data_IF_143837491617
#
_entry.id   IF_143837491617
#
_cell.length_a   1.000
_cell.length_b   1.000
_cell.length_c   1.000
_cell.angle_alpha   90.00
_cell.angle_beta   90.00
_cell.angle_gamma   90.00
#
_symmetry.space_group_name_H-M   'P 1'
#
loop_
_entity.id
_entity.type
_entity.pdbx_description
1 polymer ?
#
# COMPACT_ATOMS: atom_id res chain seq x y z
N UNK A 1 35.48 -38.28 -29.14
CA UNK A 1 35.22 -37.13 -29.47
C UNK A 1 34.13 -36.67 -30.26
N UNK A 2 33.16 -36.22 -29.45
CA UNK A 2 32.13 -35.16 -29.86
C UNK A 2 32.18 -34.19 -29.34
N UNK A 3 32.02 -32.73 -30.10
CA UNK A 3 32.55 -31.85 -29.39
C UNK A 3 31.47 -31.04 -28.96
N UNK A 4 32.41 -30.39 -27.64
CA UNK A 4 31.27 -29.79 -26.85
C UNK A 4 31.32 -28.08 -27.59
N UNK A 5 30.24 -28.12 -27.73
CA UNK A 5 30.00 -26.69 -28.62
C UNK A 5 29.48 -25.52 -27.30
N UNK A 6 30.32 -24.58 -26.81
CA UNK A 6 30.20 -23.10 -26.32
C UNK A 6 28.59 -22.61 -26.11
N UNK A 7 28.12 -22.29 -24.66
CA UNK A 7 27.01 -21.94 -24.50
C UNK A 7 26.62 -20.60 -25.87
N UNK A 8 27.47 -19.63 -25.72
CA UNK A 8 27.61 -18.75 -26.63
C UNK A 8 27.27 -18.99 -28.18
N UNK A 9 27.16 -20.16 -28.96
CA UNK A 9 26.94 -20.55 -29.79
C UNK A 9 25.14 -21.09 -29.92
N UNK A 10 24.79 -21.10 -29.56
CA UNK A 10 23.07 -21.79 -29.09
C UNK A 10 22.55 -20.38 -29.48
N UNK A 11 22.94 -19.46 -28.38
CA UNK A 11 22.28 -17.95 -27.98
C UNK A 11 22.51 -17.36 -29.66
N UNK A 12 23.81 -17.66 -30.50
CA UNK A 12 23.85 -17.12 -31.61
C UNK A 12 23.20 -17.29 -32.78
N UNK A 13 22.31 -18.68 -32.40
CA UNK A 13 21.38 -19.24 -33.78
C UNK A 13 20.12 -19.17 -33.42
N UNK A 14 19.84 -19.20 -32.18
CA UNK A 14 18.40 -18.86 -31.99
C UNK A 14 17.41 -17.66 -32.31
N UNK A 15 19.14 -16.71 -32.07
CA UNK A 15 18.87 -14.94 -32.77
C UNK A 15 18.59 -15.00 -34.06
N UNK A 16 19.55 -16.25 -34.98
CA UNK A 16 19.53 -15.78 -36.71
C UNK A 16 18.25 -16.35 -37.05
N UNK A 17 17.40 -17.19 -36.51
CA UNK A 17 16.11 -17.94 -37.17
C UNK A 17 14.96 -17.28 -36.51
N UNK A 18 15.18 -16.15 -35.52
CA UNK A 18 13.70 -15.48 -35.14
C UNK A 18 14.27 -14.10 -35.72
N UNK A 19 13.76 -13.67 -37.11
CA UNK A 19 13.94 -12.69 -38.03
C UNK A 19 12.34 -11.31 -37.55
N UNK A 20 12.06 -11.47 -36.40
CA UNK A 20 11.39 -10.33 -35.92
C UNK A 20 12.04 -9.31 -34.93
N UNK A 21 12.06 -7.65 -35.40
CA UNK A 21 12.44 -7.19 -34.67
C UNK A 21 11.99 -7.27 -33.02
N UNK A 22 12.81 -7.61 -32.37
CA UNK A 22 12.69 -7.83 -30.66
C UNK A 22 13.14 -6.11 -30.69
N UNK A 23 12.08 -5.65 -30.17
CA UNK A 23 11.87 -3.94 -29.13
C UNK A 23 12.21 -4.80 -27.99
N UNK A 24 14.12 -4.53 -27.99
CA UNK A 24 14.48 -4.71 -26.91
C UNK A 24 14.30 -3.72 -25.94
N UNK A 25 13.33 -3.75 -25.21
CA UNK A 25 13.38 -2.29 -24.06
C UNK A 25 14.49 -2.11 -23.50
N UNK A 26 14.70 -0.81 -23.54
CA UNK A 26 15.70 -0.07 -22.42
C UNK A 26 16.08 -0.47 -21.14
N UNK A 27 17.23 -1.37 -20.95
CA UNK A 27 17.05 -2.01 -19.50
C UNK A 27 17.33 -1.01 -18.52
N UNK A 28 17.84 0.41 -18.94
CA UNK A 28 17.99 1.40 -17.71
C UNK A 28 16.49 1.75 -17.22
N UNK A 29 16.38 2.31 -16.11
CA UNK A 29 15.46 2.36 -15.62
C UNK A 29 14.31 3.94 -15.70
N UNK A 30 13.28 3.61 -16.42
CA UNK A 30 12.85 4.99 -17.22
C UNK A 30 12.83 6.36 -16.63
N UNK A 31 12.55 6.36 -15.04
CA UNK A 31 12.87 7.91 -14.66
C UNK A 31 13.88 8.17 -14.28
N UNK A 32 14.94 7.24 -14.76
CA UNK A 32 16.52 7.39 -14.41
C UNK A 32 17.83 7.41 -15.25
N UNK A 33 17.24 7.61 -16.88
CA UNK A 33 17.62 7.46 -18.14
C UNK A 33 18.45 9.05 -18.38
N UNK A 34 19.69 9.03 -18.03
CA UNK A 34 20.44 10.21 -17.92
C UNK A 34 20.68 11.10 -19.86
N UNK A 35 20.16 10.11 -20.22
CA UNK A 35 20.07 10.51 -21.63
C UNK A 35 18.65 11.90 -22.41
N UNK A 36 17.65 11.57 -21.79
CA UNK A 36 16.48 12.02 -21.85
C UNK A 36 16.86 13.55 -21.87
N UNK A 37 16.09 14.42 -22.46
CA UNK A 37 15.37 16.05 -22.23
C UNK A 37 14.70 15.99 -20.87
N UNK A 38 14.92 17.21 -20.14
CA UNK A 38 14.03 17.27 -18.61
C UNK A 38 12.87 17.11 -19.12
N UNK A 39 12.40 17.41 -19.82
CA UNK A 39 10.89 17.57 -20.07
C UNK A 39 10.09 16.33 -20.68
N UNK A 40 11.07 15.75 -21.34
CA UNK A 40 10.76 14.11 -21.50
C UNK A 40 10.98 13.25 -20.26
N UNK A 41 11.60 13.54 -19.35
CA UNK A 41 11.68 12.82 -18.06
C UNK A 41 10.63 12.86 -17.25
N UNK A 42 9.99 14.56 -17.38
CA UNK A 42 8.90 14.85 -16.39
C UNK A 42 7.57 14.17 -17.22
N UNK A 43 7.28 14.61 -18.37
CA UNK A 43 6.49 13.52 -19.16
C UNK A 43 6.26 12.03 -18.43
N UNK A 44 7.20 11.46 -18.76
CA UNK A 44 7.33 10.08 -18.66
C UNK A 44 6.90 9.74 -17.08
N UNK A 45 7.78 10.91 -16.23
CA UNK A 45 7.48 10.53 -14.95
C UNK A 45 6.20 10.26 -13.99
N UNK A 46 5.18 11.64 -14.79
CA UNK A 46 3.95 12.45 -14.20
C UNK A 46 3.08 11.22 -15.19
N UNK A 47 3.16 10.71 -16.53
CA UNK A 47 2.23 9.95 -16.83
C UNK A 47 2.67 8.64 -16.99
N UNK A 48 3.61 7.72 -16.53
CA UNK A 48 4.12 6.67 -16.65
C UNK A 48 4.03 6.06 -17.86
N UNK A 49 4.48 6.46 -19.03
CA UNK A 49 4.25 6.21 -20.45
C UNK A 49 5.15 5.60 -21.26
N UNK A 50 6.62 5.14 -20.07
CA UNK A 50 7.11 3.89 -20.08
C UNK A 50 6.28 2.66 -20.08
N UNK A 51 5.04 2.60 -19.20
CA UNK A 51 4.68 1.25 -19.37
C UNK A 51 3.37 0.86 -20.15
N UNK A 52 3.48 1.91 -21.29
CA UNK A 52 2.98 1.67 -22.75
C UNK A 52 3.61 0.41 -23.72
N UNK A 53 5.25 0.31 -23.64
CA UNK A 53 5.47 -0.38 -23.74
C UNK A 53 4.95 -2.19 -23.76
N UNK A 54 5.27 -2.15 -22.38
CA UNK A 54 5.13 -3.82 -21.43
C UNK A 54 3.56 -3.88 -21.79
N UNK A 55 2.13 -2.93 -21.46
CA UNK A 55 1.42 -3.12 -21.95
C UNK A 55 0.70 -3.81 -23.24
N UNK A 56 1.55 -2.76 -24.74
CA UNK A 56 1.42 -3.06 -26.10
C UNK A 56 1.81 -4.45 -25.99
N UNK A 57 2.82 -5.19 -25.39
CA UNK A 57 3.93 -6.72 -25.78
C UNK A 57 2.64 -7.63 -25.37
N UNK A 58 2.30 -7.02 -23.83
CA UNK A 58 1.49 -7.65 -23.06
C UNK A 58 0.19 -7.90 -23.88
N UNK A 59 -0.85 -6.95 -24.43
CA UNK A 59 -1.60 -6.81 -25.31
C UNK A 59 -1.46 -8.23 -26.39
N UNK A 60 -0.42 -8.19 -27.19
CA UNK A 60 -0.35 -9.47 -28.31
C UNK A 60 0.44 -10.22 -28.08
N UNK A 61 0.36 -11.09 -26.87
CA UNK A 61 0.56 -12.34 -25.78
C UNK A 61 -0.29 -13.01 -26.30
N UNK A 62 -1.76 -12.67 -26.43
CA UNK A 62 -3.11 -13.29 -27.11
C UNK A 62 -2.96 -13.77 -28.33
N UNK A 63 -2.06 -13.35 -29.35
CA UNK A 63 -2.20 -13.64 -30.64
C UNK A 63 -1.29 -15.40 -31.05
N UNK A 64 -1.53 -15.76 -31.78
CA UNK A 64 -0.59 -17.25 -32.42
C UNK A 64 0.46 -16.76 -32.80
N UNK A 65 0.83 -15.36 -32.81
CA UNK A 65 2.49 -15.08 -33.58
C UNK A 65 3.55 -15.00 -32.22
N UNK A 66 2.97 -16.08 -31.10
CA UNK A 66 4.52 -16.51 -30.54
C UNK A 66 5.37 -15.25 -29.71
N UNK A 67 4.44 -13.85 -29.72
CA UNK A 67 4.92 -13.01 -28.79
C UNK A 67 4.79 -12.80 -27.39
N UNK A 68 5.46 -13.84 -26.71
CA UNK A 68 5.00 -13.71 -25.08
C UNK A 68 5.97 -12.80 -24.50
N UNK A 69 5.31 -11.43 -23.34
CA UNK A 69 5.64 -11.10 -22.24
C UNK A 69 7.26 -11.94 -21.54
N UNK A 70 8.00 -11.97 -21.85
CA UNK A 70 9.08 -12.70 -20.80
C UNK A 70 9.72 -11.89 -19.60
N UNK A 71 10.43 -12.02 -18.80
CA UNK A 71 10.99 -12.00 -18.02
C UNK A 71 12.12 -10.53 -17.87
N UNK A 72 12.38 -11.18 -19.29
CA UNK A 72 13.60 -9.61 -20.05
C UNK A 72 13.20 -9.08 -20.07
N UNK A 73 11.71 -8.92 -20.83
CA UNK A 73 10.98 -7.60 -21.17
C UNK A 73 10.76 -6.74 -20.07
N UNK A 74 10.93 -7.21 -19.04
CA UNK A 74 11.05 -6.20 -17.45
C UNK A 74 11.68 -5.76 -17.64
N UNK A 75 11.90 -4.34 -17.07
CA UNK A 75 12.80 -3.39 -16.25
C UNK A 75 13.54 -3.66 -15.50
N UNK A 76 15.07 -3.30 -15.81
CA UNK A 76 15.75 -3.89 -14.63
C UNK A 76 15.56 -2.97 -13.65
N UNK A 77 15.66 -3.39 -12.19
CA UNK A 77 15.14 -2.68 -11.10
C UNK A 77 16.75 -1.48 -11.01
N UNK A 78 16.16 -0.29 -10.70
CA UNK A 78 17.57 0.50 -10.94
C UNK A 78 18.25 0.39 -9.99
N UNK A 79 19.74 0.32 -9.60
CA UNK A 79 20.73 0.47 -8.67
C UNK A 79 20.54 1.15 -7.48
N UNK A 80 20.27 1.92 -7.23
CA UNK A 80 19.46 2.34 -5.94
C UNK A 80 18.40 1.62 -4.97
N UNK A 81 17.63 0.42 -5.87
CA UNK A 81 16.39 -0.26 -5.44
C UNK A 81 17.53 -1.55 -5.12
N UNK A 82 18.71 -1.88 -5.75
CA UNK A 82 18.86 -3.39 -5.62
C UNK A 82 18.74 -4.03 -4.36
N UNK A 83 18.94 -5.32 -3.94
CA UNK A 83 18.83 -5.54 -2.67
C UNK A 83 20.13 -5.37 -2.29
N UNK A 84 21.11 -5.65 -2.99
CA UNK A 84 22.41 -5.66 -2.41
C UNK A 84 23.26 -4.48 -1.45
N UNK A 85 22.63 -3.30 -2.54
CA UNK A 85 23.06 -1.91 -2.40
C UNK A 85 21.87 -1.51 -0.93
N UNK A 86 20.27 -2.18 -0.86
CA UNK A 86 19.51 -1.70 0.02
C UNK A 86 20.38 -2.32 1.56
N UNK A 87 20.36 -3.41 1.51
CA UNK A 87 21.06 -3.89 2.64
C UNK A 87 22.29 -3.41 3.25
N UNK A 88 23.39 -3.17 2.61
CA UNK A 88 24.65 -2.34 2.90
C UNK A 88 24.14 -1.12 3.27
N UNK A 89 23.25 0.10 2.58
CA UNK A 89 22.49 1.15 3.25
C UNK A 89 21.96 1.18 4.73
N UNK A 90 21.01 0.15 4.87
CA UNK A 90 20.37 0.28 5.81
C UNK A 90 21.20 -0.38 7.22
N UNK A 91 22.37 -1.41 6.92
CA UNK A 91 23.10 -1.66 7.84
C UNK A 91 23.89 -0.30 8.35
N UNK A 92 24.98 0.46 7.63
CA UNK A 92 25.12 1.61 7.35
C UNK A 92 24.66 2.24 8.13
N UNK A 93 23.48 2.86 8.15
CA UNK A 93 22.60 3.77 8.69
C UNK A 93 22.33 3.11 10.24
N UNK A 94 21.89 1.75 10.16
CA UNK A 94 22.10 1.01 11.52
C UNK A 94 22.53 1.47 12.32
N UNK A 95 24.04 1.42 12.04
CA UNK A 95 25.09 1.64 12.88
C UNK A 95 25.11 2.77 12.96
N UNK A 96 25.24 3.69 12.08
CA UNK A 96 24.67 5.19 12.21
C UNK A 96 23.64 5.56 13.78
N UNK A 97 23.06 4.77 13.61
CA UNK A 97 22.20 5.32 14.56
C UNK A 97 22.21 4.64 15.85
N UNK A 98 23.02 3.70 16.07
CA UNK A 98 22.99 3.21 17.57
C UNK A 98 21.92 1.65 17.24
N UNK A 99 21.58 1.20 16.19
CA UNK A 99 20.65 0.03 16.57
C UNK A 99 19.39 0.79 16.34
N UNK A 100 19.28 2.03 16.38
CA UNK A 100 17.36 2.06 16.33
C UNK A 100 16.46 2.05 15.02
N UNK A 101 16.37 1.01 14.63
CA UNK A 101 15.70 0.39 13.46
C UNK A 101 14.88 1.51 13.00
N UNK A 102 14.11 1.86 14.08
CA UNK A 102 12.41 2.96 13.79
C UNK A 102 13.26 4.22 12.81
N UNK A 103 15.01 4.78 13.03
CA UNK A 103 15.47 5.97 12.44
C UNK A 103 15.93 5.67 11.54
N UNK A 104 16.59 4.43 11.42
CA UNK A 104 16.56 3.72 10.35
C UNK A 104 16.05 3.58 8.90
N UNK A 105 15.18 3.06 9.19
CA UNK A 105 13.72 3.05 8.59
C UNK A 105 13.48 4.36 7.54
N UNK A 106 12.99 5.07 8.49
CA UNK A 106 12.71 6.73 8.58
C UNK A 106 13.76 7.19 7.57
N UNK A 107 15.18 7.30 8.07
CA UNK A 107 15.92 7.71 7.10
C UNK A 107 16.18 7.17 5.44
N UNK A 108 16.37 5.70 5.76
CA UNK A 108 16.40 5.25 4.00
C UNK A 108 14.80 5.50 3.81
N UNK A 109 13.50 5.76 3.68
CA UNK A 109 12.45 5.90 2.96
C UNK A 109 12.66 7.64 2.95
N UNK A 110 12.73 8.47 3.94
CA UNK A 110 12.99 9.57 3.26
C UNK A 110 12.87 10.33 2.40
N UNK A 111 14.10 9.94 1.40
CA UNK A 111 13.93 10.04 0.15
C UNK A 111 12.84 10.41 -0.75
N UNK A 112 12.04 9.28 -0.76
CA UNK A 112 11.04 8.87 -1.68
C UNK A 112 9.80 9.56 -1.00
N UNK A 113 9.69 9.06 0.35
CA UNK A 113 8.22 9.36 1.03
C UNK A 113 7.84 10.80 1.52
N UNK A 114 9.09 11.35 2.03
CA UNK A 114 8.99 12.99 2.00
C UNK A 114 8.17 13.56 0.77
N UNK A 115 8.53 13.72 -0.42
CA UNK A 115 7.97 14.27 -1.70
C UNK A 115 6.33 13.35 -1.68
N UNK A 116 6.65 12.43 -1.76
CA UNK A 116 4.62 11.73 -1.52
C UNK A 116 4.01 12.50 -0.40
N UNK A 117 4.22 12.47 0.30
CA UNK A 117 3.64 13.51 1.49
C UNK A 117 3.40 15.06 0.90
N UNK A 118 4.08 15.94 0.08
CA UNK A 118 4.14 17.08 -0.61
C UNK A 118 3.12 16.56 -1.48
N UNK A 119 2.88 15.96 -2.41
CA UNK A 119 2.23 15.23 -3.63
C UNK A 119 0.77 15.39 -2.69
N UNK A 120 0.93 14.41 -1.18
CA UNK A 120 -0.57 14.17 -1.04
C UNK A 120 -1.20 15.69 -0.27
N UNK A 121 -0.32 16.71 0.04
CA UNK A 121 -0.73 17.67 0.19
C UNK A 121 -1.35 18.48 -0.75
N UNK A 122 -1.14 18.54 -1.74
CA UNK A 122 -1.57 19.06 -3.03
C UNK A 122 -2.71 18.24 -3.48
N UNK A 123 -2.53 17.02 -3.13
CA UNK A 123 -4.28 16.24 -3.52
C UNK A 123 -5.33 16.79 -2.48
N UNK A 124 -4.78 16.90 -1.68
CA UNK A 124 -6.07 17.03 -0.65
C UNK A 124 -6.59 18.48 -0.75
N UNK A 125 -6.01 19.54 -1.05
CA UNK A 125 -6.20 20.90 -0.97
C UNK A 125 -7.07 21.21 -2.72
N UNK A 126 -6.25 20.49 -3.78
CA UNK A 126 -6.66 20.54 -4.98
C UNK A 126 -8.33 19.88 -5.07
N UNK A 127 -8.67 18.39 -3.80
CA UNK A 127 -10.05 18.01 -4.14
C UNK A 127 -10.52 18.39 -3.46
N UNK A 128 -10.58 19.55 -1.80
CA UNK A 128 -11.53 20.28 -1.82
C UNK A 128 -11.89 21.94 -2.48
N UNK A 129 -10.76 22.46 -3.02
CA UNK A 129 -11.02 23.57 -4.02
C UNK A 129 -12.08 23.00 -5.50
N UNK A 130 -12.54 21.33 -5.61
CA UNK A 130 -13.58 21.72 -6.61
C UNK A 130 -14.56 21.67 -6.28
N UNK A 131 -14.99 21.30 -4.86
CA UNK A 131 -16.37 21.91 -4.84
C UNK A 131 -16.45 23.31 -4.56
N UNK A 132 -15.31 24.37 -4.27
CA UNK A 132 -15.40 25.63 -3.97
C UNK A 132 -15.43 26.16 -5.96
N UNK A 133 -15.03 26.25 -6.68
CA UNK A 133 -15.26 26.25 -7.66
C UNK A 133 -16.40 25.99 -8.48
N UNK A 134 -16.53 24.86 -7.85
CA UNK A 134 -18.23 24.24 -8.34
C UNK A 134 -19.54 25.19 -7.57
N UNK A 135 -19.40 25.48 -6.44
CA UNK A 135 -20.02 26.22 -5.83
C UNK A 135 -20.09 27.73 -6.05
N UNK A 136 -19.19 28.45 -7.18
CA UNK A 136 -19.15 29.71 -7.86
C UNK A 136 -19.14 29.69 -8.71
N UNK A 137 -18.70 28.63 -9.75
CA UNK A 137 -20.06 28.40 -10.91
C UNK A 137 -21.40 28.40 -11.03
N UNK A 138 -21.75 27.86 -9.78
CA UNK A 138 -22.97 27.37 -10.06
C UNK A 138 -23.81 28.58 -9.80
N UNK A 139 -23.49 29.53 -8.54
CA UNK A 139 -23.83 30.99 -8.21
C UNK A 139 -23.84 32.00 -9.04
N UNK A 140 -23.20 31.94 -10.55
CA UNK A 140 -23.15 32.88 -11.80
C UNK A 140 -24.23 32.32 -12.50
N UNK A 141 -24.18 30.86 -12.57
CA UNK A 141 -25.47 30.67 -13.67
C UNK A 141 -26.70 31.01 -12.84
N UNK A 142 -26.79 31.18 -11.40
CA UNK A 142 -28.31 31.35 -10.54
C UNK A 142 -28.31 32.98 -10.77
N UNK A 143 -27.83 33.39 -10.37
CA UNK A 143 -27.92 35.19 -10.58
C UNK A 143 -28.03 35.96 -11.67
N UNK A 144 -27.61 35.09 -12.94
CA UNK A 144 -28.20 35.49 -14.08
C UNK A 144 -28.92 33.98 -15.21
N UNK A 145 -29.80 34.38 -14.90
CA UNK A 145 -30.90 33.46 -15.90
C UNK A 145 -31.61 33.52 -17.12
N UNK A 146 -30.65 33.31 -17.98
CA UNK A 146 -31.25 33.11 -19.46
C UNK A 146 -30.25 34.07 -19.94
N UNK A 147 -29.24 34.71 -19.50
CA UNK A 147 -28.01 35.45 -20.17
C UNK A 147 -26.66 34.81 -20.56
N UNK A 148 -25.84 35.24 -21.67
CA UNK A 148 -24.62 34.56 -21.88
C UNK A 148 -23.66 34.73 -20.60
N UNK A 149 -23.74 33.63 -19.45
CA UNK A 149 -22.52 34.10 -18.62
C UNK A 149 -21.15 33.05 -18.78
N UNK A 150 -21.15 32.86 -20.22
CA UNK A 150 -19.91 32.20 -20.91
C UNK A 150 -18.30 32.52 -20.16
N UNK A 151 -17.90 34.58 -20.78
CA UNK A 151 -17.08 35.06 -20.29
C UNK A 151 -17.23 34.92 -18.47
N UNK A 152 -18.01 34.72 -17.84
CA UNK A 152 -17.62 35.13 -16.35
C UNK A 152 -17.79 33.69 -15.77
N UNK A 153 -18.59 32.36 -16.04
CA UNK A 153 -17.96 31.15 -15.77
C UNK A 153 -16.82 30.26 -16.40
N UNK A 154 -16.26 30.75 -17.36
CA UNK A 154 -14.86 30.56 -18.01
C UNK A 154 -13.99 30.05 -17.01
N UNK A 155 -13.66 31.18 -16.39
CA UNK A 155 -12.40 31.40 -15.18
C UNK A 155 -12.80 29.77 -14.42
N UNK A 156 -13.95 29.66 -13.42
CA UNK A 156 -14.16 28.66 -12.61
C UNK A 156 -14.08 27.57 -13.25
N UNK A 157 -15.00 27.15 -14.56
CA UNK A 157 -14.49 25.64 -15.32
C UNK A 157 -13.34 25.60 -15.84
N UNK A 158 -12.42 26.41 -16.59
CA UNK A 158 -11.13 26.26 -15.92
C UNK A 158 -10.29 25.96 -15.04
N UNK A 159 -10.68 26.61 -13.93
CA UNK A 159 -9.84 25.87 -12.39
C UNK A 159 -10.67 24.82 -11.48
N UNK A 160 -11.86 24.33 -12.14
CA UNK A 160 -12.07 22.97 -11.82
C UNK A 160 -11.46 22.30 -12.70
N UNK A 161 -10.91 21.85 -13.84
CA UNK A 161 -10.03 21.61 -15.25
C UNK A 161 -8.94 21.35 -14.22
N UNK A 162 -8.53 22.52 -13.95
CA UNK A 162 -6.76 22.44 -13.30
C UNK A 162 -6.85 21.71 -12.02
N UNK A 163 -7.66 21.84 -10.96
CA UNK A 163 -7.89 21.24 -9.40
C UNK A 163 -8.05 19.55 -10.05
N UNK A 164 -8.80 19.60 -10.69
CA UNK A 164 -9.37 18.25 -10.97
C UNK A 164 -7.67 17.55 -11.38
N UNK A 165 -7.22 17.89 -12.95
CA UNK A 165 -5.69 17.49 -13.09
C UNK A 165 -5.07 17.05 -11.99
N UNK A 166 -4.59 18.47 -11.32
CA UNK A 166 -3.56 18.48 -10.25
C UNK A 166 -3.99 17.61 -9.25
N UNK A 167 -4.75 16.91 -8.71
CA UNK A 167 -5.58 16.34 -8.10
C UNK A 167 -5.21 14.87 -8.42
N UNK A 168 -5.71 14.59 -9.66
CA UNK A 168 -5.33 12.97 -10.55
C UNK A 168 -3.71 12.87 -10.27
N UNK A 169 -3.48 13.69 -10.99
CA UNK A 169 -1.58 13.69 -11.06
C UNK A 169 -1.04 13.68 -9.84
N UNK A 170 -1.23 14.51 -8.69
CA UNK A 170 -0.53 14.39 -7.46
C UNK A 170 -1.06 13.27 -6.84
N UNK A 171 -2.36 12.70 -6.70
CA UNK A 171 -2.47 11.30 -5.81
C UNK A 171 -2.22 9.69 -6.63
N UNK A 172 -1.73 10.25 -8.11
CA UNK A 172 -0.81 9.21 -8.68
C UNK A 172 1.06 9.61 -8.42
N UNK A 173 1.16 10.44 -7.90
CA UNK A 173 2.43 10.69 -7.90
C UNK A 173 2.78 10.39 -6.45
N UNK A 174 2.10 10.44 -5.77
CA UNK A 174 1.94 9.97 -4.32
C UNK A 174 1.94 8.83 -4.12
N UNK A 175 0.99 8.13 -4.58
CA UNK A 175 0.66 6.44 -4.28
C UNK A 175 2.05 5.97 -4.95
N UNK A 176 2.59 6.31 -6.23
CA UNK A 176 3.88 5.81 -6.62
C UNK A 176 5.21 5.75 -6.08
N UNK A 177 5.37 7.26 -5.47
CA UNK A 177 6.20 7.22 -4.43
C UNK A 177 6.29 6.45 -2.94
N UNK A 178 5.00 6.81 -2.47
CA UNK A 178 4.52 6.10 -1.17
C UNK A 178 5.25 4.50 -1.82
N UNK A 179 4.78 3.67 -2.70
CA UNK A 179 4.49 2.25 -2.83
C UNK A 179 5.95 2.18 -2.83
N UNK A 180 6.94 2.89 -3.77
CA UNK A 180 8.96 2.62 -3.69
C UNK A 180 9.27 2.62 -2.71
N UNK A 181 9.19 3.49 -1.97
CA UNK A 181 9.72 3.53 -0.48
C UNK A 181 9.39 2.26 0.78
N UNK A 182 7.42 1.71 0.46
CA UNK A 182 7.61 0.14 0.84
C UNK A 182 8.31 -0.47 0.32
N UNK A 183 8.57 -0.78 -1.28
CA UNK A 183 9.32 -1.86 -2.02
C UNK A 183 11.06 -1.24 -1.45
N UNK A 184 11.17 -0.52 -1.01
CA UNK A 184 12.72 0.07 -0.56
C UNK A 184 12.76 -0.99 0.99
N UNK A 185 12.10 -0.28 1.91
CA UNK A 185 12.19 -0.87 3.06
C UNK A 185 11.83 -1.74 3.34
N UNK A 186 11.35 -2.84 2.38
CA UNK A 186 10.75 -4.05 2.60
C UNK A 186 11.83 -5.21 1.94
N UNK A 187 12.44 -4.69 0.78
CA UNK A 187 13.71 -5.25 0.22
C UNK A 187 15.06 -5.09 1.01
N UNK A 188 15.48 -3.91 1.57
CA UNK A 188 16.44 -4.01 2.83
C UNK A 188 16.16 -4.72 3.77
N UNK A 189 15.04 -4.83 4.15
CA UNK A 189 14.64 -5.60 5.80
C UNK A 189 14.51 -6.95 5.46
N UNK A 190 14.05 -7.64 4.44
CA UNK A 190 14.07 -8.54 3.96
C UNK A 190 15.68 -9.00 3.74
N UNK A 191 16.46 -8.73 3.07
CA UNK A 191 17.58 -8.79 2.91
C UNK A 191 18.38 -8.69 4.26
N UNK A 192 18.32 -8.01 5.08
CA UNK A 192 19.12 -7.90 6.40
C UNK A 192 18.87 -8.44 7.32
N UNK A 193 17.25 -9.39 7.52
CA UNK A 193 16.96 -10.40 8.25
C UNK A 193 17.44 -11.67 7.67
N UNK A 194 17.92 -11.87 6.52
CA UNK A 194 18.64 -13.21 5.58
C UNK A 194 19.90 -13.10 6.01
N UNK A 195 20.60 -11.84 6.13
CA UNK A 195 21.63 -11.96 5.99
C UNK A 195 22.25 -12.25 7.61
N UNK A 196 21.45 -11.17 8.63
CA UNK A 196 21.73 -11.60 10.12
C UNK A 196 21.34 -12.75 10.45
N UNK A 197 20.47 -13.66 9.75
CA UNK A 197 19.93 -14.94 10.24
C UNK A 197 20.94 -15.90 9.67
N UNK A 198 22.26 -15.71 8.38
CA UNK A 198 22.71 -16.22 8.51
C UNK A 198 24.33 -16.38 9.44
N UNK A 199 23.99 -15.22 10.19
CA UNK A 199 25.78 -14.93 11.26
C UNK A 199 25.31 -15.48 12.51
N UNK A 200 24.01 -15.76 12.87
CA UNK A 200 23.82 -15.98 14.31
C UNK A 200 24.36 -16.64 14.93
N UNK A 201 25.52 -16.89 16.22
CA UNK A 201 25.80 -17.88 16.83
C UNK A 201 24.73 -18.76 17.19
N UNK A 202 25.03 -19.89 17.96
CA UNK A 202 24.54 -20.95 18.82
C UNK A 202 23.33 -19.92 19.93
N UNK A 203 24.34 -19.24 20.55
CA UNK A 203 23.63 -18.35 21.66
C UNK A 203 22.39 -17.47 21.31
N UNK A 204 22.69 -16.84 20.33
CA UNK A 204 21.66 -16.26 19.40
C UNK A 204 20.09 -16.77 18.49
N UNK A 205 20.86 -17.92 18.73
CA UNK A 205 19.82 -18.70 17.70
C UNK A 205 19.22 -19.82 18.49
N UNK A 206 19.75 -19.52 20.32
CA UNK A 206 18.62 -20.09 21.37
C UNK A 206 17.15 -19.77 21.53
N UNK A 207 16.18 -20.21 21.47
CA UNK A 207 14.78 -20.23 21.53
C UNK A 207 14.30 -19.60 19.91
N UNK A 208 14.60 -19.52 18.97
CA UNK A 208 14.16 -19.22 17.91
C UNK A 208 13.86 -20.44 17.25
N UNK A 209 12.91 -20.36 16.17
CA UNK A 209 12.56 -21.10 15.63
C UNK A 209 12.29 -20.57 13.98
N UNK A 210 12.57 -21.59 13.39
CA UNK A 210 12.52 -21.19 11.82
C UNK A 210 11.48 -20.68 11.53
N UNK A 211 10.19 -21.07 11.75
CA UNK A 211 8.74 -20.58 11.60
C UNK A 211 8.47 -18.67 12.23
N UNK A 212 9.28 -18.54 13.29
CA UNK A 212 9.54 -16.94 13.65
C UNK A 212 10.13 -16.16 12.59
N UNK A 213 11.39 -17.07 11.97
CA UNK A 213 12.16 -16.16 10.94
C UNK A 213 11.10 -15.66 10.05
N UNK A 214 10.73 -17.16 9.53
CA UNK A 214 9.56 -17.19 8.26
C UNK A 214 8.86 -16.24 8.07
N UNK A 215 8.14 -16.04 10.05
CA UNK A 215 7.03 -15.00 10.10
C UNK A 215 7.40 -13.49 9.97
N UNK A 216 8.79 -13.33 10.24
CA UNK A 216 9.32 -11.61 10.21
C UNK A 216 9.80 -11.14 8.75
N UNK A 217 10.25 -12.18 7.70
CA UNK A 217 10.37 -11.68 6.60
C UNK A 217 8.67 -12.03 5.91
N UNK A 218 7.92 -12.80 5.95
CA UNK A 218 6.31 -13.12 5.06
C UNK A 218 5.84 -12.25 5.49
N UNK A 219 5.16 -11.67 6.88
CA UNK A 219 3.98 -11.25 7.61
C UNK A 219 5.11 -9.47 8.56
N UNK A 220 5.84 -9.44 8.67
CA UNK A 220 6.11 -8.39 9.47
C UNK A 220 6.69 -7.10 8.61
N UNK A 221 7.77 -7.40 7.64
CA UNK A 221 8.24 -6.97 6.14
C UNK A 221 7.07 -6.58 5.35
N UNK A 222 6.05 -6.90 5.43
CA UNK A 222 4.80 -6.90 4.97
C UNK A 222 3.80 -5.90 5.05
N UNK A 223 3.87 -6.12 6.44
CA UNK A 223 3.30 -5.06 7.25
C UNK A 223 3.75 -4.17 7.17
N UNK A 224 4.97 -3.64 7.08
CA UNK A 224 5.69 -2.21 6.83
C UNK A 224 6.06 -1.84 5.91
N UNK A 225 5.98 -2.25 4.58
CA UNK A 225 5.41 -2.13 3.29
C UNK A 225 3.89 -1.27 3.06
N UNK A 226 2.86 -2.10 3.75
CA UNK A 226 1.54 -1.94 3.72
C UNK A 226 1.29 -0.70 4.21
N UNK A 227 2.08 -0.30 5.52
CA UNK A 227 1.76 1.04 5.88
C UNK A 227 2.58 2.54 5.64
N UNK A 228 3.65 1.78 5.27
CA UNK A 228 4.03 3.15 4.20
C UNK A 228 3.50 3.63 2.72
N UNK A 229 2.96 2.49 2.08
CA UNK A 229 1.89 2.23 0.70
C UNK A 229 1.26 3.53 1.37
N UNK A 230 0.52 3.54 2.30
CA UNK A 230 -0.51 4.34 2.60
C UNK A 230 -0.19 5.37 4.30
N UNK A 231 1.03 5.34 3.98
CA UNK A 231 1.40 6.17 5.68
C UNK A 231 0.76 7.76 5.66
N UNK A 232 0.80 8.45 4.37
CA UNK A 232 0.34 9.80 4.57
C UNK A 232 -1.31 9.83 4.68
N UNK A 233 -2.13 8.82 4.40
CA UNK A 233 -3.11 8.85 4.76
C UNK A 233 -3.70 9.19 6.38
N UNK A 234 -2.14 8.78 6.87
CA UNK A 234 -3.12 8.95 8.49
C UNK A 234 -3.33 10.19 9.04
N UNK A 235 -2.20 10.99 8.77
CA UNK A 235 -2.42 12.98 8.80
C UNK A 235 -3.48 13.37 7.83
N UNK A 236 -3.34 12.63 6.57
CA UNK A 236 -4.38 13.73 5.23
C UNK A 236 -5.44 13.39 5.48
N UNK A 237 -6.23 12.30 6.28
CA UNK A 237 -7.71 11.91 6.24
C UNK A 237 -8.41 13.18 7.59
N UNK A 238 -7.82 13.15 8.21
CA UNK A 238 -7.62 14.48 9.91
C UNK A 238 -8.14 15.61 9.40
N UNK A 239 -6.66 16.08 8.71
CA UNK A 239 -6.74 16.94 7.46
C UNK A 239 -7.86 17.49 7.06
N UNK A 240 -8.05 16.14 5.99
CA UNK A 240 -9.69 16.30 5.16
C UNK A 240 -11.12 16.78 5.75
N UNK A 241 -10.97 15.85 6.86
CA UNK A 241 -12.04 15.98 7.61
C UNK A 241 -12.09 17.40 8.59
N UNK A 242 -10.83 17.91 9.15
CA UNK A 242 -11.09 19.29 9.25
C UNK A 242 -11.32 20.35 8.17
N UNK A 243 -10.62 20.31 7.19
CA UNK A 243 -11.06 21.33 6.51
C UNK A 243 -12.41 21.17 5.50
N UNK A 244 -13.17 20.21 5.30
CA UNK A 244 -14.26 19.85 5.08
C UNK A 244 -15.58 20.72 5.96
N UNK A 245 -15.32 19.91 6.75
CA UNK A 245 -16.10 20.22 7.86
C UNK A 245 -16.29 21.66 8.26
N UNK A 246 -14.97 23.13 8.37
CA UNK A 246 -14.90 24.06 8.35
C UNK A 246 -15.31 24.60 7.27
N UNK A 247 -15.27 24.08 5.80
CA UNK A 247 -16.28 24.75 4.49
C UNK A 247 -17.62 24.50 4.92
N UNK A 248 -17.91 23.05 5.20
CA UNK A 248 -19.56 22.85 5.58
C UNK A 248 -19.92 23.90 6.72
N UNK A 249 -19.45 24.42 8.12
CA UNK A 249 -19.81 25.47 8.69
C UNK A 249 -19.40 26.88 7.59
N UNK A 250 -18.76 27.14 7.03
CA UNK A 250 -18.88 28.72 6.26
C UNK A 250 -19.74 28.62 5.80
N UNK A 251 -20.63 27.47 5.04
CA UNK A 251 -21.59 27.36 3.71
C UNK A 251 -23.23 27.28 4.36
N UNK A 252 -22.54 26.89 5.57
CA UNK A 252 -24.45 26.17 6.02
C UNK A 252 -24.23 27.20 7.49
N UNK A 253 -23.38 27.37 8.00
CA UNK A 253 -23.41 27.68 9.31
C UNK A 253 -23.25 26.34 10.33
N UNK A 254 -23.69 26.29 11.65
CA UNK A 254 -24.12 25.73 12.43
C UNK A 254 -24.35 24.59 12.09
N UNK A 255 -25.96 24.48 11.17
CA UNK A 255 -26.51 23.63 11.23
C UNK A 255 -25.69 22.27 10.45
N UNK A 256 -24.67 22.52 9.61
CA UNK A 256 -23.78 21.34 8.89
C UNK A 256 -23.26 20.57 10.39
N UNK A 257 -22.82 20.85 11.51
CA UNK A 257 -22.99 19.82 12.73
C UNK A 257 -24.05 18.63 12.96
N UNK A 258 -25.25 19.12 11.98
CA UNK A 258 -26.15 18.10 12.30
C UNK A 258 -25.84 16.67 11.23
N UNK A 259 -25.53 17.22 10.08
CA UNK A 259 -24.61 16.16 8.91
C UNK A 259 -23.47 15.92 9.88
N UNK A 260 -23.09 16.35 10.32
CA UNK A 260 -21.04 15.50 10.94
C UNK A 260 -21.79 14.77 11.85
N UNK A 261 -22.75 15.17 12.66
CA UNK A 261 -22.95 14.36 14.20
C UNK A 261 -23.39 12.89 13.18
N UNK A 262 -24.57 12.94 12.11
CA UNK A 262 -25.55 12.10 11.45
C UNK A 262 -23.92 11.10 10.84
N UNK A 263 -22.93 11.71 10.03
CA UNK A 263 -22.02 10.71 9.14
C UNK A 263 -21.34 9.80 10.44
N UNK A 264 -20.63 10.69 11.71
CA UNK A 264 -20.27 10.32 12.60
C UNK A 264 -20.92 8.76 13.17
N UNK A 265 -22.27 9.10 13.73
CA UNK A 265 -23.53 7.91 14.43
C UNK A 265 -22.83 6.44 12.81
N UNK A 266 -22.85 6.69 11.79
CA UNK A 266 -22.61 5.74 10.94
C UNK A 266 -21.67 4.91 10.88
N UNK A 267 -20.40 5.21 11.14
CA UNK A 267 -19.32 5.02 11.49
C UNK A 267 -19.72 3.53 13.04
N UNK A 268 -19.87 3.68 13.95
CA UNK A 268 -20.19 2.72 14.79
C UNK A 268 -20.93 1.19 13.99
N UNK A 269 -22.34 2.14 13.39
CA UNK A 269 -23.19 1.32 12.69
C UNK A 269 -22.04 0.72 11.95
N UNK A 270 -21.46 1.10 10.81
CA UNK A 270 -20.75 0.00 9.81
C UNK A 270 -19.68 -0.89 10.28
N UNK A 271 -19.01 -0.45 11.36
CA UNK A 271 -17.92 -1.26 12.32
C UNK A 271 -18.66 -2.39 12.92
N UNK A 272 -20.19 -2.66 13.37
CA UNK A 272 -20.56 -3.42 13.76
C UNK A 272 -21.54 -4.30 12.46
N UNK A 273 -21.57 -3.77 11.66
CA UNK A 273 -21.80 -4.94 10.07
C UNK A 273 -20.97 -5.36 9.56
N UNK A 274 -19.34 -4.65 9.33
CA UNK A 274 -17.81 -5.24 8.95
C UNK A 274 -17.44 -6.67 10.09
N UNK A 275 -18.31 -6.30 11.22
CA UNK A 275 -17.60 -6.61 12.78
C UNK A 275 -18.02 -8.77 12.40
N UNK A 276 -19.64 -8.40 12.18
CA UNK A 276 -20.75 -9.60 11.55
C UNK A 276 -20.17 -10.47 10.31
N UNK A 277 -19.72 -9.35 9.37
CA UNK A 277 -19.20 -9.94 7.90
C UNK A 277 -18.19 -11.05 8.41
N UNK A 278 -16.86 -10.33 9.26
CA UNK A 278 -15.49 -11.39 9.73
C UNK A 278 -15.83 -12.38 10.65
N UNK A 279 -16.86 -12.28 11.32
CA UNK A 279 -17.46 -13.74 12.22
C UNK A 279 -18.24 -14.94 11.48
N UNK A 280 -18.57 -13.99 10.15
CA UNK A 280 -19.33 -14.83 8.97
C UNK A 280 -18.11 -15.49 7.95
N UNK A 281 -17.30 -14.90 7.44
CA UNK A 281 -16.50 -15.26 7.41
C UNK A 281 -15.15 -16.51 7.50
N UNK A 282 -15.33 -16.68 8.78
CA UNK A 282 -14.56 -17.27 9.71
C UNK A 282 -15.32 -18.63 9.88
N UNK A 283 -16.77 -18.77 9.79
CA UNK A 283 -17.43 -19.75 9.58
C UNK A 283 -17.41 -20.54 8.54
N UNK A 284 -17.62 -19.66 7.24
CA UNK A 284 -17.10 -19.99 5.36
C UNK A 284 -15.70 -20.79 5.67
N UNK A 285 -15.06 -20.15 6.42
CA UNK A 285 -13.32 -20.79 6.09
C UNK A 285 -13.17 -22.22 6.57
N UNK A 286 -13.96 -21.93 7.84
CA UNK A 286 -13.95 -23.22 8.18
C UNK A 286 -14.35 -24.80 8.23
N UNK A 287 -16.07 -24.10 7.37
CA UNK A 287 -16.62 -25.69 6.48
C UNK A 287 -15.86 -25.59 5.04
N UNK A 288 -15.04 -24.18 4.02
CA UNK A 288 -14.27 -24.85 2.75
C UNK A 288 -12.99 -25.28 3.47
N UNK A 289 -12.37 -25.52 4.56
CA UNK A 289 -11.29 -26.23 5.22
C UNK A 289 -11.76 -27.84 5.21
N UNK A 290 -12.85 -27.83 5.53
CA UNK A 290 -13.43 -29.22 6.25
C UNK A 290 -13.51 -29.69 4.74
N UNK A 291 -14.33 -29.16 3.45
CA UNK A 291 -14.38 -29.53 2.30
C UNK A 291 -13.28 -29.58 1.59
N UNK A 292 -12.12 -29.10 1.74
CA UNK A 292 -11.03 -29.18 0.78
C UNK A 292 -10.24 -30.39 1.48
N UNK A 293 -10.41 -30.67 3.01
CA UNK A 293 -10.05 -31.87 3.26
C UNK A 293 -10.56 -32.92 2.63
N UNK A 294 -11.60 -33.29 3.48
CA UNK A 294 -12.41 -34.54 2.16
C UNK A 294 -11.74 -34.49 0.94
N UNK A 295 -11.55 -33.49 0.23
CA UNK A 295 -11.00 -33.48 -1.65
C UNK A 295 -9.60 -34.37 -1.35
N UNK A 296 -9.13 -34.01 -0.53
CA UNK A 296 -7.67 -34.24 -0.59
C UNK A 296 -7.43 -35.65 0.09
N UNK A 297 -8.67 -36.41 0.86
CA UNK A 297 -8.64 -37.43 1.25
C UNK A 297 -8.87 -38.51 0.10
N UNK A 298 -10.03 -37.80 -0.70
CA UNK A 298 -10.46 -39.22 -1.83
C UNK A 298 -9.13 -38.94 -2.84
N UNK A 299 -8.26 -37.98 -2.79
CA UNK A 299 -7.55 -38.21 -3.96
C UNK A 299 -6.70 -38.47 -3.82
N UNK A 300 -6.23 -38.95 -2.48
CA UNK A 300 -4.85 -39.12 -1.56
C UNK A 300 -5.33 -40.97 -2.16
N UNK A 301 -6.43 -41.69 -1.49
CA UNK A 301 -7.26 -42.59 -1.52
C UNK A 301 -7.52 -43.10 -3.01
N UNK A 302 -7.48 -42.30 -4.26
CA UNK A 302 -8.20 -42.63 -5.48
C UNK A 302 -8.09 -43.78 -6.08
N UNK A 303 -7.26 -44.89 -5.66
CA UNK A 303 -7.18 -45.96 -6.26
C UNK A 303 -8.62 -47.54 -5.37
N UNK A 304 -8.45 -46.68 -4.57
CA UNK A 304 -9.26 -47.42 -3.40
C UNK A 304 -10.85 -47.07 -3.38
N UNK A 305 -11.01 -45.59 -4.05
CA UNK A 305 -12.08 -45.42 -3.83
C UNK A 305 -12.99 -45.59 -5.60
N UNK A 306 -12.25 -45.86 -6.70
CA UNK A 306 -12.13 -46.62 -7.84
C UNK A 306 -12.40 -47.95 -7.67
N UNK A 307 -11.78 -48.67 -7.16
CA UNK A 307 -11.64 -50.16 -6.70
C UNK A 307 -13.23 -50.29 -6.34
N UNK A 308 -13.46 -49.43 -5.47
CA UNK A 308 -14.72 -50.12 -4.69
C UNK A 308 -16.31 -48.97 -4.90
N UNK A 309 -15.84 -48.82 -6.26
CA UNK A 309 -17.32 -47.78 -6.25
C UNK A 309 -17.14 -47.04 -5.22
N UNK A 310 -16.47 -45.99 -4.58
CA UNK A 310 -17.49 -45.13 -3.68
C UNK A 310 -17.07 -43.54 -4.40
N UNK A 311 -16.60 -43.34 -5.21
CA UNK A 311 -17.01 -41.94 -5.87
C UNK A 311 -18.91 -41.41 -5.66
N UNK A 312 -19.99 -41.52 -5.58
CA UNK A 312 -20.83 -41.14 -5.66
C UNK A 312 -20.88 -40.80 -4.10
N UNK A 313 -20.61 -41.69 -2.83
CA UNK A 313 -20.50 -41.38 -1.55
C UNK A 313 -19.72 -40.19 -1.09
N UNK A 314 -18.86 -40.10 -1.80
CA UNK A 314 -17.42 -38.66 -2.21
C UNK A 314 -17.93 -37.55 -2.20
N UNK A 315 -18.65 -37.50 -3.77
CA UNK A 315 -19.68 -36.37 -3.92
C UNK A 315 -20.46 -35.84 -2.99
N UNK A 316 -21.72 -37.00 -2.40
CA UNK A 316 -22.20 -36.58 -1.03
C UNK A 316 -21.59 -35.77 -0.08
N UNK A 317 -20.80 -36.67 0.47
CA UNK A 317 -19.99 -35.49 1.26
C UNK A 317 -19.36 -34.53 0.87
N UNK A 318 -18.78 -34.14 -0.25
CA UNK A 318 -18.14 -32.93 -0.45
C UNK A 318 -19.40 -31.67 -1.30
N UNK A 319 -20.67 -32.52 -1.42
CA UNK A 319 -22.17 -31.67 -1.86
C UNK A 319 -22.60 -31.06 -0.41
N UNK A 320 -22.88 -32.10 0.70
CA UNK A 320 -23.34 -31.76 2.05
C UNK A 320 -22.11 -30.34 2.42
N UNK A 321 -20.92 -30.90 2.39
CA UNK A 321 -20.21 -29.81 2.73
C UNK A 321 -19.79 -28.36 1.90
N UNK A 322 -20.03 -28.50 1.53
CA UNK A 322 -20.69 -27.36 -0.23
C UNK A 322 -22.00 -26.63 0.21
N UNK A 323 -22.96 -27.02 0.78
CA UNK A 323 -24.24 -26.53 0.74
C UNK A 323 -24.17 -25.86 2.06
N UNK A 324 -23.43 -26.47 3.18
CA UNK A 324 -23.22 -25.68 4.55
C UNK A 324 -22.21 -24.61 4.10
N UNK A 325 -21.56 -24.46 3.31
CA UNK A 325 -20.31 -23.46 2.49
C UNK A 325 -21.19 -22.40 2.17
N UNK A 326 -22.02 -22.51 1.41
CA UNK A 326 -23.20 -21.54 0.57
C UNK A 326 -23.61 -20.90 1.52
N UNK A 327 -24.38 -21.42 2.46
CA UNK A 327 -25.25 -20.70 3.33
C UNK A 327 -24.84 -19.73 4.14
N UNK A 328 -22.83 -19.56 4.60
CA UNK A 328 -21.90 -18.67 5.22
C UNK A 328 -21.64 -17.78 3.74
N UNK A 329 -21.43 -18.59 2.39
CA UNK A 329 -20.91 -17.26 1.34
C UNK A 329 -22.34 -16.21 1.32
N UNK A 330 -23.98 -17.02 1.33
CA UNK A 330 -24.83 -15.80 0.72
C UNK A 330 -25.36 -14.84 2.29
N UNK A 331 -25.14 -15.11 3.51
CA UNK A 331 -24.87 -14.59 4.56
C UNK A 331 -23.27 -13.83 4.65
N UNK A 332 -22.54 -13.81 3.97
CA UNK A 332 -21.34 -12.97 3.69
C UNK A 332 -21.95 -12.18 2.92
N UNK A 333 -22.48 -12.41 1.84
CA UNK A 333 -22.48 -11.34 0.18
C UNK A 333 -23.45 -10.22 0.62
N UNK A 334 -24.62 -10.82 1.37
CA UNK A 334 -25.52 -10.05 2.11
C UNK A 334 -25.36 -8.88 2.95
N UNK A 335 -23.97 -9.79 3.99
CA UNK A 335 -23.64 -8.31 5.03
C UNK A 335 -22.82 -7.45 4.21
N UNK A 336 -22.35 -7.78 3.35
CA UNK A 336 -21.26 -6.99 2.18
C UNK A 336 -22.14 -6.06 1.19
N UNK A 337 -23.45 -6.40 1.09
CA UNK A 337 -24.38 -5.67 0.54
C UNK A 337 -24.93 -4.56 1.26
N UNK A 338 -25.59 -5.04 2.41
CA UNK A 338 -25.41 -4.03 3.45
C UNK A 338 -24.27 -3.39 3.67
N UNK A 339 -23.36 -3.62 4.22
CA UNK A 339 -22.37 -2.75 3.98
C UNK A 339 -21.88 -1.41 3.20
N UNK A 340 -22.03 -1.89 1.74
CA UNK A 340 -22.00 -1.09 0.45
C UNK A 340 -23.29 0.37 0.60
N UNK A 341 -24.54 -0.57 1.15
CA UNK A 341 -25.56 0.39 1.11
C UNK A 341 -25.55 1.58 2.14
N UNK A 342 -25.19 1.08 3.33
CA UNK A 342 -24.95 2.06 4.44
C UNK A 342 -23.69 3.01 4.02
N UNK A 343 -22.63 2.71 3.33
CA UNK A 343 -21.46 3.66 2.87
C UNK A 343 -22.23 4.21 2.11
N UNK A 344 -22.94 4.00 1.29
CA UNK A 344 -23.40 4.68 0.27
C UNK A 344 -24.25 5.94 0.23
N UNK A 345 -25.23 5.52 1.49
CA UNK A 345 -26.53 6.07 1.90
C UNK A 345 -26.54 7.23 3.05
N UNK A 346 -25.03 6.89 4.25
CA UNK A 346 -24.64 7.47 4.99
C UNK A 346 -24.29 9.24 4.56
N UNK A 347 -23.67 9.73 3.32
CA UNK A 347 -23.51 11.19 2.53
C UNK A 347 -24.79 11.93 2.28
N UNK A 348 -25.70 10.72 1.97
CA UNK A 348 -27.50 11.33 1.75
C UNK A 348 -28.38 11.52 2.36
N UNK A 349 -27.71 10.96 3.96
CA UNK A 349 -28.45 11.11 4.64
C UNK A 349 -28.25 12.29 5.60
N UNK A 350 -26.79 12.45 5.70
CA UNK A 350 -26.62 13.42 6.42
C UNK A 350 -26.61 14.90 5.70
N UNK A 351 -26.56 14.82 4.42
CA UNK A 351 -27.32 16.03 3.36
C UNK A 351 -28.71 16.41 3.52
N UNK A 352 -29.43 15.47 3.69
CA UNK A 352 -31.04 15.69 4.07
C UNK A 352 -31.36 16.47 5.41
N UNK A 353 -30.88 15.77 6.39
CA UNK A 353 -30.73 16.05 7.93
C UNK A 353 -30.14 17.71 7.81
N UNK A 354 -29.50 17.50 7.45
CA UNK A 354 -28.57 19.51 7.57
C UNK A 354 -29.44 20.05 6.53
N UNK A 355 -29.64 19.55 5.27
CA UNK A 355 -30.73 20.94 5.01
C UNK A 355 -32.11 20.84 5.51
N UNK A 356 -32.43 19.73 5.69
CA UNK A 356 -33.97 20.06 6.80
C UNK A 356 -33.51 20.95 7.90
N UNK A 357 -32.79 20.43 8.72
CA UNK A 357 -32.64 21.29 9.68
C UNK A 357 -31.93 23.23 9.21
N UNK A 358 -30.84 23.00 8.04
CA UNK A 358 -31.13 24.41 7.45
C UNK A 358 -32.21 25.34 7.44
N UNK A 359 -33.46 25.05 6.64
CA UNK A 359 -34.67 25.21 6.49
C UNK A 359 -35.32 25.83 7.82
N UNK A 360 -35.52 24.38 8.67
CA UNK A 360 -36.64 24.85 9.82
C UNK A 360 -35.84 25.65 10.60
N UNK A 361 -34.42 25.52 10.90
CA UNK A 361 -33.81 26.77 12.01
C UNK A 361 -34.23 28.26 11.88
N UNK A 362 -34.60 28.65 10.43
CA UNK A 362 -34.56 29.94 10.06
C UNK A 362 -35.16 30.20 8.71
N UNK A 363 -36.94 30.60 8.92
CA UNK A 363 -37.66 31.06 7.38
C UNK A 363 -36.59 31.82 6.56
N UNK A 364 -35.48 32.69 6.63
CA UNK A 364 -34.29 33.43 5.71
C UNK A 364 -33.57 32.23 5.38
N UNK A 365 -33.45 31.26 5.73
CA UNK A 365 -32.65 30.49 5.38
C UNK A 365 -32.77 29.86 3.55
N UNK A 366 -32.35 30.50 2.59
CA UNK A 366 -33.26 29.72 1.18
C UNK A 366 -31.70 28.96 0.96
N UNK A 367 -32.50 27.58 0.42
CA UNK A 367 -31.34 27.10 -0.15
C UNK A 367 -31.17 27.06 -1.44
N UNK A 368 -30.14 27.43 -2.10
CA UNK A 368 -29.66 27.49 -3.25
C UNK A 368 -29.45 26.59 -3.92
N UNK A 369 -28.81 26.26 -5.60
CA UNK A 369 -28.76 25.34 -6.10
C UNK A 369 -27.20 25.09 -5.86
N UNK A 370 -26.58 26.28 -5.89
CA UNK A 370 -25.31 26.48 -5.63
C UNK A 370 -24.33 26.06 -3.86
N UNK A 371 -25.55 26.25 -2.94
CA UNK A 371 -25.85 25.84 -2.26
C UNK A 371 -25.71 24.31 -1.62
N UNK A 372 -26.56 23.82 -2.66
CA UNK A 372 -27.11 22.14 -2.30
C UNK A 372 -25.59 21.07 -3.00
N UNK A 373 -25.70 21.59 -3.82
CA UNK A 373 -24.86 20.88 -5.17
C UNK A 373 -23.94 20.82 -4.18
N UNK A 374 -22.83 21.94 -3.64
CA UNK A 374 -21.58 22.39 -2.95
C UNK A 374 -21.37 21.44 -1.59
N UNK A 375 -22.51 21.45 -0.93
CA UNK A 375 -22.81 20.79 0.31
C UNK A 375 -22.60 19.17 -0.10
N UNK A 376 -23.12 18.95 -0.91
CA UNK A 376 -23.52 17.17 -1.42
C UNK A 376 -22.01 16.73 -1.64
N UNK A 377 -21.19 17.78 -2.30
CA UNK A 377 -19.87 17.21 -2.57
C UNK A 377 -19.23 17.19 -1.55
N UNK A 378 -19.35 18.08 -0.17
CA UNK A 378 -18.17 18.05 0.49
C UNK A 378 -18.54 16.86 1.52
N UNK A 379 -19.68 16.50 1.79
CA UNK A 379 -20.47 15.39 2.37
C UNK A 379 -19.98 14.10 1.72
N UNK A 380 -19.89 14.00 0.57
CA UNK A 380 -19.40 12.74 -0.45
C UNK A 380 -18.06 12.94 0.08
N UNK A 381 -16.81 13.91 -0.21
CA UNK A 381 -15.83 14.00 0.10
C UNK A 381 -15.12 13.43 1.73
N UNK A 382 -16.05 13.51 2.61
CA UNK A 382 -15.79 12.82 3.93
C UNK A 382 -15.98 11.35 3.73
N UNK A 383 -16.16 10.92 3.05
CA UNK A 383 -16.60 9.37 3.53
C UNK A 383 -15.93 8.21 3.26
N UNK A 384 -14.23 9.27 2.46
CA UNK A 384 -13.14 7.93 2.63
C UNK A 384 -12.48 8.24 3.65
N UNK A 385 -12.43 9.46 4.21
CA UNK A 385 -11.36 10.00 5.52
C UNK A 385 -12.29 9.09 6.80
N UNK A 386 -13.40 8.89 6.84
CA UNK A 386 -14.43 8.91 7.84
C UNK A 386 -14.10 7.12 7.87
N UNK A 387 -14.70 6.52 7.09
CA UNK A 387 -14.52 4.95 6.73
C UNK A 387 -13.30 4.55 6.89
N UNK A 388 -12.29 5.17 6.49
CA UNK A 388 -10.82 4.54 5.62
C UNK A 388 -10.07 4.51 7.20
N UNK A 389 -10.24 5.89 7.64
CA UNK A 389 -9.44 6.73 8.49
C UNK A 389 -8.84 5.85 9.60
N UNK A 390 -10.02 5.31 10.12
CA UNK A 390 -9.89 4.53 11.65
C UNK A 390 -9.24 2.69 11.19
N UNK A 391 -8.88 1.90 10.09
CA UNK A 391 -8.80 1.30 9.77
C UNK A 391 -7.09 1.40 9.62
N UNK A 392 -6.43 2.85 9.15
CA UNK A 392 -4.85 2.92 9.24
C UNK A 392 -3.89 3.19 10.60
N UNK A 393 -4.95 3.62 11.51
CA UNK A 393 -4.67 3.60 12.91
C UNK A 393 -3.90 1.98 13.18
N UNK A 394 -5.25 1.02 12.95
CA UNK A 394 -5.20 -0.29 13.20
C UNK A 394 -3.81 -0.92 12.34
N UNK A 395 -3.81 -0.45 11.40
CA UNK A 395 -2.45 -1.21 10.63
C UNK A 395 -0.82 -0.12 10.89
N UNK A 396 -1.24 0.94 11.49
CA UNK A 396 0.12 1.92 11.79
C UNK A 396 0.60 0.66 13.29
N UNK A 397 0.03 0.64 13.87
CA UNK A 397 -0.25 -0.50 15.50
C UNK A 397 0.47 -1.87 15.23
N UNK A 398 0.38 -2.56 14.38
CA UNK A 398 0.25 -3.38 13.62
C UNK A 398 1.77 -3.57 13.22
N UNK A 399 2.03 -1.95 12.66
CA UNK A 399 3.87 -2.22 12.10
C UNK A 399 4.24 -1.79 12.69
N UNK A 400 4.36 -1.03 14.01
CA UNK A 400 4.58 -0.37 14.42
C UNK A 400 5.77 -1.90 15.75
N UNK A 401 4.08 -2.92 15.76
CA UNK A 401 4.58 -4.04 16.59
C UNK A 401 5.54 -5.17 15.78
N UNK A 402 5.21 -5.10 14.29
CA UNK A 402 6.26 -6.01 13.64
C UNK A 402 7.71 -4.92 13.41
N UNK A 403 7.81 -3.82 13.47
CA UNK A 403 9.14 -3.11 13.35
C UNK A 403 10.09 -3.65 14.97
N UNK A 404 9.16 -3.74 15.89
CA UNK A 404 9.80 -3.85 17.48
C UNK A 404 10.26 -5.33 17.42
N UNK A 405 9.87 -6.14 16.84
CA UNK A 405 9.64 -7.83 17.13
C UNK A 405 11.09 -7.98 15.76
N UNK A 406 11.70 -6.97 14.73
CA UNK A 406 12.48 -7.18 14.02
C UNK A 406 13.43 -6.38 14.37
N UNK A 407 13.21 -4.99 15.34
CA UNK A 407 14.56 -4.50 16.32
C UNK A 407 15.07 -6.11 17.35
N UNK A 408 13.98 -6.14 17.65
CA UNK A 408 14.28 -7.31 18.95
C UNK A 408 15.11 -8.50 18.29
N UNK A 409 15.07 -9.07 17.22
CA UNK A 409 15.59 -9.81 15.98
C UNK A 409 16.99 -9.96 15.74
N UNK A 410 17.49 -8.47 15.02
CA UNK A 410 18.61 -7.95 15.13
C UNK A 410 19.74 -7.17 16.44
N UNK A 411 19.02 -7.56 17.30
CA UNK A 411 20.21 -7.42 18.75
C UNK A 411 20.21 -8.89 18.72
N UNK A 412 20.28 -9.93 18.18
CA UNK A 412 20.77 -10.90 18.68
C UNK A 412 21.98 -11.65 18.24
N UNK A 413 22.78 -12.45 19.33
CA UNK A 413 24.14 -12.36 18.96
C UNK A 413 24.52 -12.69 17.61
N UNK A 414 25.64 -12.32 17.04
CA UNK A 414 26.65 -12.85 15.60
C UNK A 414 27.82 -13.13 16.02
N UNK A 415 28.24 -13.73 14.82
CA UNK A 415 30.33 -13.67 14.79
C UNK A 415 30.48 -12.87 14.63
N UNK A 416 30.20 -11.63 14.60
CA UNK A 416 30.69 -10.62 14.09
C UNK A 416 31.56 -10.04 15.54
N UNK A 417 30.48 -10.06 16.45
CA UNK A 417 30.87 -9.31 17.65
C UNK A 417 31.76 -9.70 18.53
N UNK A 418 32.33 -11.15 18.10
CA UNK A 418 33.09 -11.94 19.04
C UNK A 418 34.18 -11.19 18.71
N UNK A 419 34.93 -11.14 18.03
CA UNK A 419 36.13 -10.39 17.04
C UNK A 419 36.56 -8.76 17.84
N UNK A 420 35.39 -8.28 17.69
CA UNK A 420 35.54 -6.70 18.61
C UNK A 420 35.28 -7.11 19.65
N UNK A 421 35.30 -8.09 20.51
CA UNK A 421 34.95 -8.04 22.09
C UNK A 421 35.97 -8.81 22.56
N UNK A 422 36.11 -9.63 21.58
CA UNK A 422 37.88 -10.13 21.93
C UNK A 422 39.40 -9.82 21.83
N UNK A 423 38.90 -8.54 20.13
CA UNK A 423 39.71 -7.33 20.58
C UNK A 423 39.71 -6.24 21.55
N UNK A 424 39.05 -6.06 22.06
CA UNK A 424 38.86 -5.21 23.19
C UNK A 424 39.00 -5.95 24.75
N UNK A 425 39.06 -7.60 24.87
CA UNK A 425 39.53 -8.11 25.72
C UNK A 425 40.73 -8.06 26.03
N UNK A 426 41.04 -8.29 24.53
CA UNK A 426 43.04 -8.67 24.63
C UNK A 426 43.63 -7.68 25.17
N UNK A 427 43.11 -5.63 24.18
CA UNK A 427 43.45 -4.41 25.00
C UNK A 427 43.55 -4.52 26.18
N UNK A 428 42.27 -4.49 26.82
CA UNK A 428 42.31 -4.20 28.17
C UNK A 428 42.82 -5.67 28.96
N UNK A 429 43.45 -6.32 28.33
CA UNK A 429 44.46 -7.75 29.21
C UNK A 429 46.13 -7.07 29.30
N UNK A 430 46.18 -6.56 27.87
CA UNK A 430 47.76 -5.89 27.72
C UNK A 430 47.63 -4.97 28.71
N UNK A 431 46.68 -3.74 28.76
CA UNK A 431 46.77 -2.51 29.22
C UNK A 431 47.05 -2.96 30.81
N UNK A 432 46.59 -3.86 31.51
CA UNK A 432 46.74 -4.43 32.79
C UNK A 432 47.62 -4.55 32.94
N UNK A 433 48.59 -5.42 31.79
CA UNK A 433 49.70 -5.99 32.18
C UNK A 433 50.91 -5.06 32.20
N UNK A 434 50.84 -3.89 31.22
CA UNK A 434 51.28 -2.60 31.45
C UNK A 434 51.81 -2.00 32.13
N UNK A 435 50.30 -1.83 33.02
CA UNK A 435 50.07 -1.05 34.26
C UNK A 435 50.77 -1.45 35.52
N UNK A 436 51.04 -3.21 35.62
CA UNK A 436 51.44 -4.04 36.96
C UNK A 436 52.71 -4.00 36.21
N UNK A 437 53.17 -4.03 35.50
CA UNK A 437 54.71 -3.63 35.11
C UNK A 437 55.21 -2.36 35.23
N UNK A 438 54.60 -1.62 35.07
CA UNK A 438 55.27 -0.07 35.52
C UNK A 438 55.28 0.63 37.09
N UNK A 439 54.47 -0.44 37.68
CA UNK A 439 54.19 -0.17 39.60
C UNK A 439 55.71 -1.09 39.67
N UNK A 440 56.50 -2.34 39.10
CA UNK A 440 56.88 -2.92 39.58
C UNK A 440 58.76 -2.77 39.19
N UNK A 441 58.34 -1.51 38.63
CA UNK A 441 59.81 -1.08 38.42
C UNK A 441 60.18 0.24 39.15
N UNK A 442 58.93 0.72 40.05
CA UNK A 442 58.77 2.17 40.87
C UNK A 442 59.05 1.71 42.34
N UNK A 443 59.23 0.05 42.66
CA UNK A 443 59.81 0.07 44.13
C UNK A 443 61.35 -0.80 43.98
#
# INVERSE_FOLDING_TARGET
MCNETSPKQSIQKDAAEHGGRHDIMPQEWPEESGSAPYLVLLYRRWTFSFMSQVLRKGARQLLPDGTHLCQDDLYKVPPSMEAVYLDNELRRIYAEKDGNLTQTLWKLAAPTFVPAGFCQLITVFAQIAIPLFVREFLRILEENPGESVTQEAMPFVSLIFVAAVTNAFGNHRQRHLATKSGVILRSALVSSIYHHSLRLLPSGRAGLTSGQVTNLVAVDTQKVFEVTQEGHLIWSCPLSMVLVTVLLLLILGPTALVGVVVLFSFVPAVERVVRAMIVTRKKRVAVSDERVEIINAMLQGMKVVKLNNYEARYQERIEEARNRELVYLRKELFIWALTLCLTVLTPVLASAATFATYVLVDDSNVLTVSTTFTTLLLFSALRFPINYGGRLIGKAAQAVDAVRRISEFMTREIGSDIKASQEKAIDTDESNIEAASSDAILE
#
